data_IF_791793007059
#
_entry.id   IF_791793007059
#
_cell.length_a   1.000
_cell.length_b   1.000
_cell.length_c   1.000
_cell.angle_alpha   90.00
_cell.angle_beta   90.00
_cell.angle_gamma   90.00
#
_symmetry.space_group_name_H-M   'P 1'
#
loop_
_entity.id
_entity.type
_entity.pdbx_description
1 polymer ?
#
# COMPACT_ATOMS: atom_id res chain seq x y z
N UNK A 1 -25.61 3.46 -17.01
CA UNK A 1 -24.47 3.97 -15.64
C UNK A 1 -24.45 5.10 -15.42
N UNK A 2 -23.97 5.22 -14.66
CA UNK A 2 -24.04 7.00 -14.34
C UNK A 2 -22.43 7.26 -14.35
N UNK A 3 -21.52 6.43 -14.20
CA UNK A 3 -19.74 6.97 -13.08
C UNK A 3 -19.57 6.23 -15.15
N UNK A 4 -18.29 7.02 -15.23
CA UNK A 4 -17.18 7.04 -15.91
C UNK A 4 -17.26 5.55 -16.09
N UNK A 5 -16.61 4.82 -17.05
CA UNK A 5 -16.40 3.20 -17.36
C UNK A 5 -15.79 2.85 -16.46
N UNK A 6 -14.12 3.14 -15.65
CA UNK A 6 -13.29 2.58 -14.66
C UNK A 6 -14.10 2.48 -13.48
N UNK A 7 -14.92 3.64 -13.46
CA UNK A 7 -15.98 3.29 -11.39
C UNK A 7 -16.65 2.24 -12.17
N UNK A 8 -17.65 2.87 -13.34
CA UNK A 8 -18.70 1.76 -13.21
C UNK A 8 -17.99 -0.15 -13.12
N UNK A 9 -17.04 0.11 -13.90
CA UNK A 9 -16.66 -1.44 -13.54
C UNK A 9 -16.04 -1.74 -12.24
N UNK A 10 -15.11 -1.06 -11.99
CA UNK A 10 -15.14 -1.62 -10.52
C UNK A 10 -16.25 -1.42 -9.74
N UNK A 11 -17.02 -0.85 -9.57
CA UNK A 11 -17.95 -0.81 -8.36
C UNK A 11 -19.25 -1.45 -9.11
N UNK A 12 -19.58 -1.86 -10.43
CA UNK A 12 -20.62 -2.70 -10.62
C UNK A 12 -20.67 -3.88 -9.99
N UNK A 13 -19.99 -4.61 -9.53
CA UNK A 13 -19.94 -5.67 -8.77
C UNK A 13 -19.99 -7.22 -9.87
N UNK A 14 -19.76 -6.56 -11.09
CA UNK A 14 -20.18 -7.56 -11.93
C UNK A 14 -19.07 -9.33 -12.41
N UNK A 15 -17.86 -8.95 -11.17
CA UNK A 15 -17.36 -10.13 -11.04
C UNK A 15 -18.21 -11.37 -10.36
N UNK A 16 -19.43 -10.73 -9.92
CA UNK A 16 -20.81 -12.14 -9.14
C UNK A 16 -20.75 -12.72 -10.39
N UNK A 17 -20.87 -12.42 -12.04
CA UNK A 17 -21.53 -12.98 -12.63
C UNK A 17 -20.12 -13.99 -13.27
N UNK A 18 -19.14 -13.66 -13.05
CA UNK A 18 -17.93 -14.46 -13.48
C UNK A 18 -18.26 -16.02 -13.10
N UNK A 19 -17.52 -16.59 -13.97
CA UNK A 19 -17.68 -18.62 -13.73
C UNK A 19 -16.62 -18.80 -12.07
N UNK A 20 -16.71 -19.56 -12.04
CA UNK A 20 -16.08 -19.92 -10.69
C UNK A 20 -15.18 -21.63 -11.47
N UNK A 21 -13.96 -21.08 -11.00
CA UNK A 21 -12.62 -21.69 -11.38
C UNK A 21 -12.36 -22.52 -9.77
N UNK A 22 -12.62 -23.43 -9.90
CA UNK A 22 -12.60 -24.72 -8.87
C UNK A 22 -11.50 -25.34 -8.06
N UNK A 23 -10.53 -25.33 -9.32
CA UNK A 23 -9.40 -25.90 -9.43
C UNK A 23 -7.96 -25.07 -8.73
N UNK A 24 -8.49 -23.64 -8.19
CA UNK A 24 -6.95 -22.98 -7.58
C UNK A 24 -6.85 -23.31 -6.15
N UNK A 25 -5.79 -23.07 -5.99
CA UNK A 25 -5.31 -23.34 -4.54
C UNK A 25 -5.39 -21.96 -3.78
N UNK A 26 -5.52 -22.19 -2.29
CA UNK A 26 -5.79 -20.83 -1.32
C UNK A 26 -3.95 -20.09 -1.35
N UNK A 27 -4.25 -19.11 -1.46
CA UNK A 27 -2.80 -18.20 -0.67
C UNK A 27 -2.90 -18.33 0.61
N UNK A 28 -1.78 -19.15 0.90
CA UNK A 28 -1.37 -19.49 2.18
C UNK A 28 0.23 -19.66 2.51
N UNK A 29 0.40 -18.93 3.68
CA UNK A 29 2.19 -18.98 4.10
C UNK A 29 2.59 -20.19 3.83
N UNK A 30 1.79 -21.28 4.23
CA UNK A 30 2.60 -22.83 4.37
C UNK A 30 2.64 -23.41 3.00
N UNK A 31 2.02 -22.94 2.15
CA UNK A 31 1.58 -23.63 0.78
C UNK A 31 2.25 -22.86 -0.48
N UNK A 32 2.88 -21.74 -0.29
CA UNK A 32 3.59 -20.88 -1.76
C UNK A 32 4.21 -21.63 -2.45
N UNK A 33 3.20 -22.23 -3.84
CA UNK A 33 4.15 -22.89 -5.10
C UNK A 33 4.72 -21.72 -6.50
N UNK A 34 5.70 -21.59 -6.46
CA UNK A 34 6.12 -21.04 -7.29
C UNK A 34 5.32 -21.03 -8.73
N UNK A 35 5.14 -19.97 -9.82
CA UNK A 35 4.47 -19.90 -10.68
C UNK A 35 3.20 -20.59 -10.88
N UNK A 36 2.00 -20.49 -9.26
CA UNK A 36 0.99 -20.91 -9.19
C UNK A 36 0.38 -19.60 -8.66
N UNK A 37 -0.72 -19.57 -9.86
CA UNK A 37 -1.97 -18.58 -9.25
C UNK A 37 -2.93 -19.08 -8.05
N UNK A 38 -2.98 -18.61 -7.12
CA UNK A 38 -3.90 -19.04 -5.71
C UNK A 38 -5.18 -17.50 -5.65
N UNK A 39 -5.74 -18.10 -5.04
CA UNK A 39 -7.30 -17.29 -4.49
C UNK A 39 -6.85 -16.76 -2.99
N UNK A 40 -7.47 -15.55 -2.83
CA UNK A 40 -7.38 -15.59 -1.18
C UNK A 40 -8.20 -15.39 -0.49
N UNK A 41 -8.17 -15.89 0.85
CA UNK A 41 -9.58 -16.38 1.44
C UNK A 41 -10.33 -15.47 1.81
N UNK A 42 -11.84 -15.51 1.75
CA UNK A 42 -12.52 -14.89 1.92
C UNK A 42 -12.29 -13.49 3.27
N UNK A 43 -11.75 -14.48 4.12
CA UNK A 43 -11.41 -13.41 5.62
C UNK A 43 -10.32 -12.36 5.06
N UNK A 44 -8.95 -12.62 4.55
CA UNK A 44 -8.11 -11.78 4.26
C UNK A 44 -8.61 -11.25 2.74
N UNK A 45 -9.27 -11.52 1.99
CA UNK A 45 -9.94 -10.45 0.81
C UNK A 45 -11.04 -9.63 1.43
N UNK A 46 -11.31 -9.80 2.50
CA UNK A 46 -12.48 -8.62 3.24
C UNK A 46 -11.50 -7.48 3.65
N UNK A 47 -10.39 -8.02 4.65
CA UNK A 47 -9.80 -7.09 5.12
C UNK A 47 -8.44 -6.14 4.07
N UNK A 48 -8.20 -7.49 3.00
CA UNK A 48 -7.51 -6.20 1.93
C UNK A 48 -8.85 -5.14 0.99
N UNK A 49 -9.81 -5.40 0.66
CA UNK A 49 -11.10 -4.93 0.38
C UNK A 49 -11.05 -3.23 1.40
N UNK A 50 -11.06 -3.61 2.64
CA UNK A 50 -10.99 -2.87 3.98
C UNK A 50 -9.74 -1.60 3.83
N UNK A 51 -8.35 -2.71 3.39
CA UNK A 51 -7.47 -1.75 3.25
C UNK A 51 -7.40 -0.80 1.99
N UNK A 52 -8.34 -0.73 1.48
CA UNK A 52 -7.98 -0.27 -0.01
C UNK A 52 -6.78 -0.93 -0.88
N UNK A 53 -6.23 -2.29 -0.80
CA UNK A 53 -5.32 -2.83 -1.41
C UNK A 53 -6.05 -3.44 -3.16
N UNK A 54 -7.12 -3.49 -3.29
CA UNK A 54 -7.40 -3.98 -4.58
C UNK A 54 -7.83 -2.31 -5.63
N UNK A 55 -7.03 -1.83 -6.60
CA UNK A 55 -7.26 -0.83 -7.10
C UNK A 55 -8.35 -0.94 -8.29
N UNK A 56 -8.64 -0.14 -8.98
CA UNK A 56 -9.59 0.38 -10.11
C UNK A 56 -8.87 -0.04 -10.92
N UNK A 57 -7.51 0.05 -11.49
CA UNK A 57 -7.27 -0.35 -12.43
C UNK A 57 -6.39 -2.01 -12.61
N UNK A 58 -7.09 -2.52 -11.77
CA UNK A 58 -6.27 -3.73 -11.58
C UNK A 58 -7.15 -5.01 -12.39
N UNK A 59 -8.14 -4.79 -13.02
CA UNK A 59 -9.24 -5.99 -13.67
C UNK A 59 -9.91 -6.95 -12.78
N UNK A 60 -9.98 -6.82 -11.64
CA UNK A 60 -10.42 -7.75 -10.48
C UNK A 60 -11.97 -7.90 -10.54
N UNK A 61 -12.79 -7.17 -11.53
CA UNK A 61 -13.89 -7.58 -12.22
C UNK A 61 -13.93 -8.58 -12.63
N UNK A 62 -13.11 -9.05 -13.16
CA UNK A 62 -12.95 -10.43 -14.63
C UNK A 62 -13.23 -11.75 -13.75
N UNK A 63 -13.07 -11.54 -12.68
CA UNK A 63 -12.79 -12.71 -11.68
C UNK A 63 -14.09 -12.70 -10.70
N UNK A 64 -14.09 -13.96 -10.16
CA UNK A 64 -15.29 -14.14 -8.95
C UNK A 64 -14.65 -14.14 -8.00
N UNK A 65 -13.70 -14.38 -7.73
CA UNK A 65 -12.60 -14.16 -6.30
C UNK A 65 -11.00 -13.53 -6.97
N UNK A 66 -10.82 -12.51 -6.17
CA UNK A 66 -9.25 -11.93 -5.95
C UNK A 66 -8.41 -13.17 -5.64
N UNK A 67 -7.69 -13.35 -7.19
CA UNK A 67 -6.67 -14.13 -7.26
C UNK A 67 -5.43 -13.27 -7.89
N UNK A 68 -3.75 -14.11 -7.57
CA UNK A 68 -2.95 -13.36 -7.28
C UNK A 68 -1.69 -14.59 -7.87
N UNK A 69 -1.03 -14.49 -8.32
CA UNK A 69 0.25 -15.33 -8.69
C UNK A 69 1.41 -15.36 -7.85
N UNK A 70 1.95 -16.41 -7.56
CA UNK A 70 3.34 -16.83 -6.37
C UNK A 70 4.26 -16.85 -7.63
N UNK A 71 5.15 -15.31 -7.45
CA UNK A 71 6.11 -15.19 -8.27
C UNK A 71 7.50 -15.74 -7.30
N UNK A 72 7.92 -16.53 -7.95
CA UNK A 72 9.12 -16.72 -7.48
C UNK A 72 10.29 -15.69 -6.93
N UNK A 73 10.43 -14.54 -8.25
CA UNK A 73 11.31 -14.00 -7.87
C UNK A 73 11.08 -12.89 -6.31
N UNK A 74 9.85 -12.24 -6.37
CA UNK A 74 9.37 -11.27 -5.40
C UNK A 74 8.67 -11.83 -4.42
N UNK A 75 7.54 -12.76 -4.46
CA UNK A 75 6.40 -12.92 -3.69
C UNK A 75 7.44 -13.69 -2.32
N UNK A 76 7.96 -14.81 -2.95
CA UNK A 76 8.96 -15.72 -1.60
C UNK A 76 10.47 -15.30 -0.98
N UNK A 77 10.91 -14.24 -1.80
CA UNK A 77 11.74 -13.30 -0.91
C UNK A 77 10.58 -12.28 -0.02
N UNK A 78 9.83 -11.65 -0.04
CA UNK A 78 9.01 -11.10 0.57
C UNK A 78 8.51 -12.03 1.80
N UNK A 79 7.90 -13.08 1.19
CA UNK A 79 7.97 -14.07 2.51
C UNK A 79 8.56 -13.89 3.86
N UNK A 80 10.03 -14.43 3.14
CA UNK A 80 11.07 -14.05 4.18
C UNK A 80 11.41 -12.95 4.96
N UNK A 81 11.44 -11.99 4.19
CA UNK A 81 11.60 -10.56 4.69
C UNK A 81 10.28 -10.30 6.00
N UNK A 82 9.10 -10.99 5.49
CA UNK A 82 8.33 -10.80 6.60
C UNK A 82 8.34 -11.37 7.65
N UNK A 83 9.26 -12.50 7.48
CA UNK A 83 9.02 -13.60 8.39
C UNK A 83 10.59 -12.90 9.56
N UNK A 84 11.41 -12.64 8.62
CA UNK A 84 12.53 -11.85 9.33
C UNK A 84 11.69 -10.31 10.48
N UNK A 85 11.19 -9.58 9.72
CA UNK A 85 10.56 -8.53 10.43
C UNK A 85 9.76 -8.87 11.22
N UNK A 86 9.50 -10.13 11.44
CA UNK A 86 8.53 -10.40 13.17
C UNK A 86 9.40 -10.42 13.85
N UNK A 87 10.63 -10.76 13.64
CA UNK A 87 11.28 -11.12 15.24
C UNK A 87 12.72 -9.47 15.40
N UNK A 88 12.58 -8.73 14.36
CA UNK A 88 13.07 -6.97 14.08
C UNK A 88 12.81 -5.92 13.99
N UNK A 89 12.99 -5.17 14.28
CA UNK A 89 13.36 -3.73 14.44
C UNK A 89 12.86 -3.21 13.14
N UNK A 90 11.45 -2.67 12.74
CA UNK A 90 11.06 -2.04 11.20
C UNK A 90 12.42 -0.68 10.86
N UNK A 91 12.94 -0.57 11.67
CA UNK A 91 14.25 0.42 11.28
C UNK A 91 15.40 -0.36 10.42
N UNK A 92 15.34 -1.64 10.35
CA UNK A 92 16.04 -2.41 9.93
C UNK A 92 15.49 -3.10 8.75
N UNK A 93 13.91 -2.77 8.21
CA UNK A 93 13.10 -3.33 7.35
C UNK A 93 12.35 -2.14 6.74
N UNK A 94 12.69 -1.64 5.87
CA UNK A 94 12.42 -0.65 5.38
C UNK A 94 13.11 -1.02 3.65
N UNK A 95 12.04 -1.25 3.00
CA UNK A 95 12.14 -1.03 1.32
C UNK A 95 10.93 -0.42 0.56
N UNK A 96 11.30 -0.39 -0.28
CA UNK A 96 10.95 0.37 -1.78
C UNK A 96 10.72 -0.87 -2.81
N UNK A 97 9.44 -0.74 -3.32
CA UNK A 97 9.29 -1.58 -4.24
C UNK A 97 9.46 -0.23 -5.56
N UNK A 98 9.78 -1.29 -6.73
CA UNK A 98 10.09 -0.01 -8.05
C UNK A 98 10.24 -1.21 -9.19
N UNK A 99 10.14 -0.55 -10.14
CA UNK A 99 9.85 -1.57 -11.77
C UNK A 99 9.23 -0.87 -12.64
N UNK A 100 9.10 -1.29 -13.88
CA UNK A 100 8.18 -0.61 -14.80
C UNK A 100 7.09 -0.60 -14.70
N UNK A 101 6.02 0.09 -15.74
CA UNK A 101 4.60 0.49 -15.48
C UNK A 101 3.77 -0.87 -16.01
N UNK A 102 3.09 -1.19 -14.69
CA UNK A 102 1.87 -2.30 -15.22
C UNK A 102 2.42 -3.59 -14.31
N UNK A 103 3.92 -3.47 -14.09
CA UNK A 103 5.04 -4.77 -13.50
C UNK A 103 4.54 -5.37 -12.27
N UNK A 104 3.09 -5.23 -11.33
CA UNK A 104 2.52 -5.94 -10.26
C UNK A 104 3.32 -5.40 -8.61
N UNK A 105 3.22 -4.24 -8.69
CA UNK A 105 4.02 -3.49 -7.30
C UNK A 105 3.48 -3.14 -6.50
N UNK A 106 1.78 -2.83 -7.01
CA UNK A 106 0.37 -2.66 -6.00
C UNK A 106 0.16 -3.84 -5.43
N UNK A 107 0.13 -4.98 -6.41
CA UNK A 107 0.12 -6.64 -6.35
C UNK A 107 0.93 -6.65 -5.41
N UNK A 108 2.21 -6.48 -5.29
CA UNK A 108 3.27 -7.72 -4.17
C UNK A 108 3.20 -6.70 -3.09
N UNK A 109 2.69 -5.16 -2.67
CA UNK A 109 2.44 -4.74 -1.34
C UNK A 109 0.66 -5.56 -1.12
N UNK A 110 -0.09 -5.65 -1.46
CA UNK A 110 -1.29 -6.86 -1.54
C UNK A 110 -0.90 -7.85 -0.95
N UNK A 111 -0.09 -8.82 -1.75
CA UNK A 111 0.48 -9.88 -0.82
C UNK A 111 1.24 -9.77 -0.06
N UNK A 112 1.73 -9.02 0.59
CA UNK A 112 2.91 -8.33 1.44
C UNK A 112 1.53 -8.02 2.86
N UNK A 113 0.37 -7.41 2.59
CA UNK A 113 -0.65 -7.12 3.50
C UNK A 113 -1.20 -8.63 3.58
N UNK A 114 -1.56 -9.16 2.68
CA UNK A 114 -1.89 -11.16 3.00
C UNK A 114 -1.21 -11.44 3.46
N UNK A 115 -0.28 -11.82 3.88
CA UNK A 115 0.30 -12.10 3.85
C UNK A 115 0.83 -11.99 5.52
N UNK A 116 0.96 -10.54 6.17
CA UNK A 116 0.97 -10.34 7.23
C UNK A 116 -0.15 -10.53 8.30
N UNK A 117 -1.44 -10.62 7.42
CA UNK A 117 -2.63 -10.58 7.96
C UNK A 117 -2.79 -12.50 8.33
N UNK A 118 -2.42 -12.97 7.54
CA UNK A 118 -2.38 -14.45 8.14
C UNK A 118 -1.27 -14.66 9.27
N UNK A 119 -0.02 -13.92 9.07
CA UNK A 119 0.99 -14.17 10.37
C UNK A 119 0.42 -13.10 11.29
N UNK A 120 -1.02 -13.00 11.95
CA UNK A 120 -1.11 -11.72 13.15
C UNK A 120 -0.53 -10.63 12.97
N UNK A 121 -0.06 -9.91 12.04
CA UNK A 121 0.39 -8.88 11.92
C UNK A 121 -1.09 -7.76 12.36
N UNK A 122 -0.11 -6.25 12.38
CA UNK A 122 -0.87 -5.27 12.11
C UNK A 122 -0.93 -4.51 11.31
N UNK A 123 -1.49 -4.61 10.31
CA UNK A 123 -1.53 -4.01 8.89
C UNK A 123 -1.66 -2.44 8.91
N UNK A 124 -1.02 -0.99 8.40
CA UNK A 124 -1.20 0.34 8.37
C UNK A 124 -0.83 0.40 7.10
N UNK A 125 -1.91 0.75 6.57
CA UNK A 125 -2.47 0.40 4.74
C UNK A 125 -2.14 2.36 4.40
N UNK A 126 -1.54 2.49 3.69
CA UNK A 126 -1.92 3.99 2.83
C UNK A 126 -2.04 3.97 1.46
N UNK A 127 -2.97 3.62 0.76
CA UNK A 127 -3.28 2.74 -0.69
C UNK A 127 -3.21 4.18 -1.75
N UNK A 128 -3.21 5.34 -1.35
CA UNK A 128 -3.23 6.33 -1.87
C UNK A 128 -2.46 7.50 -1.86
N UNK A 129 -1.02 7.78 -2.01
CA UNK A 129 -0.54 9.25 -1.96
C UNK A 129 -0.67 9.91 -2.36
N UNK A 130 -1.38 9.90 -3.13
CA UNK A 130 -2.26 11.30 -4.00
C UNK A 130 -3.15 12.25 -3.24
N UNK A 131 -4.02 11.10 -2.95
CA UNK A 131 -5.15 11.66 -2.02
C UNK A 131 -4.50 12.77 -1.06
N UNK A 132 -3.58 12.87 -0.38
CA UNK A 132 -2.73 13.20 0.62
C UNK A 132 -2.11 15.07 0.13
N UNK A 133 -2.38 15.32 -1.13
CA UNK A 133 -1.59 16.20 -1.73
C UNK A 133 -2.89 16.94 -2.65
N UNK A 134 -3.54 16.13 -3.16
CA UNK A 134 -4.54 16.47 -3.82
C UNK A 134 -5.30 17.54 -3.90
N UNK A 135 -5.12 18.35 -2.53
CA UNK A 135 -6.32 19.47 -1.97
C UNK A 135 -7.49 19.01 -1.94
N UNK A 136 -8.01 17.97 -1.99
CA UNK A 136 -9.41 17.25 -1.78
C UNK A 136 -10.31 17.19 -0.52
N UNK A 137 -9.63 17.07 0.46
CA UNK A 137 -9.87 16.54 2.00
C UNK A 137 -10.04 17.99 2.93
N UNK A 138 -10.46 18.08 3.67
CA UNK A 138 -10.48 19.09 4.99
C UNK A 138 -9.04 19.19 5.48
N UNK A 139 -8.24 20.36 5.78
CA UNK A 139 -7.15 20.54 6.43
C UNK A 139 -7.74 21.76 7.75
N UNK A 140 -6.88 21.50 8.45
CA UNK A 140 -6.57 22.40 9.39
C UNK A 140 -4.99 22.48 10.24
N UNK A 141 -4.52 23.66 10.29
CA UNK A 141 -3.10 24.00 11.19
C UNK A 141 -3.52 23.52 12.29
N UNK A 142 -2.57 23.58 12.95
CA UNK A 142 -1.89 22.61 14.52
C UNK A 142 -1.09 23.65 14.85
N UNK A 143 -1.38 24.99 16.11
CA UNK A 143 0.11 25.64 16.69
C UNK A 143 0.75 24.34 17.53
N UNK A 144 0.68 23.25 18.04
CA UNK A 144 1.41 22.48 18.64
C UNK A 144 2.08 22.19 18.10
N UNK A 145 1.96 21.46 17.11
CA UNK A 145 2.89 20.36 16.60
C UNK A 145 3.40 21.40 15.23
N UNK A 146 3.01 22.52 14.81
CA UNK A 146 3.80 23.20 13.96
C UNK A 146 3.22 22.73 12.46
N UNK A 147 2.55 21.91 12.40
CA UNK A 147 1.73 20.78 11.03
C UNK A 147 0.25 21.08 10.97
N UNK A 148 -0.07 20.82 9.74
CA UNK A 148 -1.79 20.76 9.08
C UNK A 148 -1.69 19.30 9.39
N UNK A 149 -3.07 19.10 9.79
CA UNK A 149 -3.74 18.17 10.20
C UNK A 149 -5.12 17.62 9.04
N UNK A 150 -4.87 16.47 8.72
CA UNK A 150 -6.00 16.32 7.64
C UNK A 150 -7.43 15.22 8.29
N UNK A 151 -8.10 15.98 9.01
CA UNK A 151 -9.09 15.24 9.98
C UNK A 151 -9.77 14.14 9.31
N UNK A 152 -10.39 14.63 7.91
CA UNK A 152 -11.80 13.81 6.98
C UNK A 152 -10.84 12.87 6.49
N UNK A 153 -9.66 12.37 5.70
CA UNK A 153 -8.72 11.61 5.46
C UNK A 153 -8.32 10.97 6.64
N UNK A 154 -7.50 11.45 7.87
CA UNK A 154 -7.35 10.49 9.26
C UNK A 154 -8.83 9.92 9.56
N UNK A 155 -9.81 10.01 9.47
CA UNK A 155 -11.01 9.53 10.04
C UNK A 155 -11.22 8.46 8.91
N UNK A 156 -11.16 8.06 7.38
CA UNK A 156 -11.04 7.07 6.82
C UNK A 156 -9.90 6.06 6.83
N UNK A 157 -8.62 6.86 6.94
CA UNK A 157 -7.38 6.06 7.23
C UNK A 157 -7.66 5.26 8.82
N UNK A 158 -8.09 5.79 9.82
CA UNK A 158 -8.30 4.92 10.91
C UNK A 158 -9.26 4.41 11.22
N UNK A 159 -10.43 4.34 10.10
CA UNK A 159 -11.25 3.20 10.00
C UNK A 159 -10.92 1.92 9.28
N UNK A 160 -10.38 2.19 8.29
CA UNK A 160 -9.35 1.02 7.43
C UNK A 160 -7.88 0.17 8.52
N UNK A 161 -8.12 1.06 9.41
CA UNK A 161 -6.83 0.52 10.57
C UNK A 161 -7.68 -0.37 11.18
N UNK A 162 -8.64 0.04 12.26
CA UNK A 162 -9.87 -0.56 12.44
C UNK A 162 -10.35 -1.46 12.59
N UNK A 163 -11.14 -1.65 11.44
CA UNK A 163 -12.16 -2.24 10.56
C UNK A 163 -11.38 -3.61 10.36
N UNK A 164 -9.77 -3.44 9.43
CA UNK A 164 -9.26 -5.06 8.70
C UNK A 164 -8.18 -5.45 10.09
N UNK A 165 -7.67 -4.75 10.89
CA UNK A 165 -7.12 -5.62 11.89
C UNK A 165 -7.79 -5.92 13.49
N UNK A 166 -9.31 -5.85 13.28
CA UNK A 166 -10.25 -5.78 14.29
C UNK A 166 -9.66 -7.23 15.25
N UNK A 167 -9.30 -8.18 14.96
CA UNK A 167 -9.21 -9.28 15.97
C UNK A 167 -7.87 -9.17 16.60
N UNK A 168 -6.72 -8.58 15.92
CA UNK A 168 -5.20 -8.28 16.61
C UNK A 168 -5.30 -7.36 17.29
N UNK A 169 -6.22 -5.96 17.07
CA UNK A 169 -6.35 -5.00 17.94
C UNK A 169 -6.87 -4.95 18.76
N UNK A 170 -7.78 -6.06 18.80
CA UNK A 170 -8.77 -6.55 20.00
C UNK A 170 -8.11 -7.12 21.48
N UNK A 171 -6.78 -7.79 21.06
CA UNK A 171 -6.08 -8.05 21.75
C UNK A 171 -5.15 -7.07 22.66
N UNK A 172 -4.80 -6.55 21.62
CA UNK A 172 -3.23 -5.34 22.52
C UNK A 172 -4.29 -4.43 23.23
N UNK A 173 -3.65 -4.36 24.21
CA UNK A 173 -3.46 -3.30 25.20
C UNK A 173 -3.16 -1.63 25.29
N UNK A 174 -3.65 -0.63 25.99
CA UNK A 174 -2.50 0.44 26.01
C UNK A 174 -2.06 0.45 27.20
N UNK A 175 -0.15 0.92 27.05
CA UNK A 175 0.58 1.43 27.88
C UNK A 175 0.28 2.00 29.02
N UNK A 176 -0.29 2.87 28.52
CA UNK A 176 -0.64 4.77 29.25
C UNK A 176 -1.59 5.35 29.53
N UNK A 177 -1.83 5.99 30.32
CA UNK A 177 -3.00 7.03 30.24
C UNK A 177 -2.63 7.59 29.25
N UNK A 178 -3.80 8.32 28.54
CA UNK A 178 -3.84 9.32 27.88
C UNK A 178 -4.82 10.36 27.90
N UNK A 179 -4.68 11.83 28.88
CA UNK A 179 -5.54 12.71 28.49
C UNK A 179 -4.86 13.55 27.83
N UNK A 180 -5.62 14.18 26.46
CA UNK A 180 -5.29 15.05 25.42
C UNK A 180 -6.83 16.00 25.22
N UNK A 181 -6.29 17.61 25.72
CA UNK A 181 -7.80 18.07 25.77
C UNK A 181 -7.23 19.03 24.58
N UNK A 182 -8.35 19.32 23.69
CA UNK A 182 -8.28 19.89 22.45
C UNK A 182 -9.39 20.53 22.47
N UNK A 183 -9.68 22.06 22.36
CA UNK A 183 -10.76 22.97 21.85
C UNK A 183 -11.98 23.20 22.69
N UNK A 184 -11.81 22.59 23.80
CA UNK A 184 -12.70 22.44 24.84
C UNK A 184 -13.41 20.75 25.51
N UNK A 185 -12.70 19.83 24.57
CA UNK A 185 -12.72 18.38 24.04
C UNK A 185 -11.90 17.57 25.14
N UNK A 186 -11.89 17.09 25.94
CA UNK A 186 -10.87 15.67 26.67
C UNK A 186 -11.19 14.45 26.04
N UNK A 187 -10.49 14.31 25.95
CA UNK A 187 -9.90 12.89 25.49
C UNK A 187 -9.13 11.76 26.57
N UNK A 188 -9.56 11.09 27.00
CA UNK A 188 -9.28 10.26 27.59
C UNK A 188 -9.05 8.94 27.96
N UNK A 189 -7.90 8.15 27.42
CA UNK A 189 -7.84 6.95 27.38
C UNK A 189 -7.11 6.40 28.59
N UNK A 190 -7.59 5.04 29.15
CA UNK A 190 -7.48 4.34 30.34
C UNK A 190 -5.92 3.57 30.21
N UNK A 191 -5.27 3.65 31.20
CA UNK A 191 -3.73 2.08 30.44
C UNK A 191 -4.78 0.67 30.49
N UNK A 192 -4.45 -0.16 30.51
CA UNK A 192 -5.31 -1.70 29.62
C UNK A 192 -6.49 -1.24 29.33
N UNK A 193 -6.97 -0.15 28.49
CA UNK A 193 -7.77 -0.16 27.09
C UNK A 193 -7.18 -0.97 26.09
N UNK A 194 -8.33 -1.71 25.76
CA UNK A 194 -8.32 -2.33 24.06
C UNK A 194 -8.08 -1.29 23.12
N UNK A 195 -6.73 -1.68 22.71
CA UNK A 195 -6.48 -0.76 21.27
C UNK A 195 -7.55 -0.26 20.24
N UNK A 196 -8.82 -1.91 20.06
CA UNK A 196 -9.95 -1.25 18.99
C UNK A 196 -10.70 -0.16 19.85
N UNK A 197 -11.06 -0.07 21.32
CA UNK A 197 -11.73 0.57 21.88
C UNK A 197 -11.69 2.14 21.36
N UNK A 198 -10.41 2.91 21.04
CA UNK A 198 -10.56 3.63 20.34
C UNK A 198 -10.97 4.65 19.11
N UNK A 199 -11.37 3.08 18.38
CA UNK A 199 -12.41 3.74 17.43
C UNK A 199 -13.62 4.41 17.76
N UNK A 200 -14.30 4.06 18.87
CA UNK A 200 -15.50 5.04 19.07
C UNK A 200 -15.06 6.10 19.35
N UNK A 201 -13.81 6.73 19.78
CA UNK A 201 -13.95 8.64 19.62
C UNK A 201 -13.35 8.65 18.65
N UNK A 202 -12.85 8.00 17.66
CA UNK A 202 -12.99 8.83 16.07
C UNK A 202 -13.81 9.60 15.50
N UNK A 203 -15.14 9.73 16.10
CA UNK A 203 -16.53 10.58 15.77
C UNK A 203 -15.56 12.20 15.66
N UNK A 204 -15.40 12.66 16.86
CA UNK A 204 -14.70 13.73 16.77
C UNK A 204 -13.93 14.43 16.17
N UNK A 205 -14.17 15.48 15.21
CA UNK A 205 -12.85 15.40 14.09
C UNK A 205 -11.25 16.67 14.81
N UNK A 206 -12.00 17.11 15.59
CA UNK A 206 -10.81 17.82 16.56
C UNK A 206 -9.87 16.40 17.10
N UNK A 207 -10.49 15.41 17.37
CA UNK A 207 -9.35 14.23 18.05
C UNK A 207 -8.95 13.57 17.40
N UNK A 208 -9.07 13.45 15.74
CA UNK A 208 -8.53 12.40 15.48
C UNK A 208 -7.21 11.91 14.83
N UNK A 209 -6.36 13.55 14.76
CA UNK A 209 -4.80 13.49 14.49
C UNK A 209 -4.38 12.89 16.23
N UNK A 210 -4.78 13.33 17.16
CA UNK A 210 -4.53 12.60 18.50
C UNK A 210 -4.45 11.42 18.81
N UNK A 211 -5.45 10.75 18.31
CA UNK A 211 -5.85 9.45 18.62
C UNK A 211 -4.73 8.67 17.27
N UNK A 212 -4.58 9.11 16.09
CA UNK A 212 -4.01 8.55 15.03
C UNK A 212 -2.40 8.85 15.79
N UNK A 213 -1.84 9.87 16.32
CA UNK A 213 -0.88 9.62 16.97
C UNK A 213 -0.54 8.57 18.21
N UNK A 214 -1.33 8.67 19.00
CA UNK A 214 -1.67 7.70 20.41
C UNK A 214 -1.56 6.04 19.93
N UNK A 215 -2.20 6.10 18.84
CA UNK A 215 -2.20 4.64 18.13
C UNK A 215 -1.13 4.20 17.61
N UNK A 216 -0.42 5.28 17.59
CA UNK A 216 1.10 4.60 16.63
C UNK A 216 2.23 4.63 17.40
N UNK A 217 1.89 5.40 18.52
CA UNK A 217 3.07 5.50 19.82
C UNK A 217 3.06 4.09 20.24
N UNK A 218 1.97 3.60 20.68
CA UNK A 218 1.42 2.67 21.23
C UNK A 218 1.76 1.03 20.47
N UNK A 219 1.66 1.59 19.08
CA UNK A 219 2.35 0.09 18.42
C UNK A 219 3.32 -0.08 18.10
N UNK A 220 4.14 1.44 18.17
CA UNK A 220 5.75 1.51 18.58
C UNK A 220 6.07 0.57 19.92
N UNK A 221 5.67 0.95 20.88
CA UNK A 221 5.95 0.57 22.21
C UNK A 221 5.86 -1.15 22.06
N UNK A 222 4.63 -1.62 21.71
CA UNK A 222 4.19 -3.45 22.05
C UNK A 222 5.01 -3.96 21.38
N UNK A 223 5.17 -4.88 21.37
CA UNK A 223 5.94 -5.64 20.91
C UNK A 223 5.47 -7.56 20.64
N UNK A 224 3.92 -7.66 21.16
CA UNK A 224 3.65 -8.42 21.13
C UNK A 224 2.65 -9.02 19.47
N UNK A 225 2.61 -8.01 18.69
CA UNK A 225 2.29 -8.38 17.49
C UNK A 225 3.12 -7.49 16.34
N UNK A 226 3.88 -8.03 15.25
CA UNK A 226 4.83 -7.01 14.64
C UNK A 226 3.55 -6.16 13.85
N UNK A 227 4.02 -5.11 13.28
CA UNK A 227 4.03 -3.80 12.40
C UNK A 227 3.76 -4.12 10.90
N UNK A 228 3.05 -4.28 10.34
CA UNK A 228 3.31 -4.10 8.37
C UNK A 228 2.95 -2.33 7.95
N UNK A 229 3.94 -1.10 8.17
CA UNK A 229 3.07 -0.13 7.31
C UNK A 229 3.70 -0.28 6.12
N UNK A 230 2.44 -0.04 5.14
CA UNK A 230 2.54 0.01 3.71
C UNK A 230 1.66 1.35 2.88
N UNK A 231 2.78 1.88 2.19
CA UNK A 231 2.40 2.71 1.23
C UNK A 231 2.66 3.01 0.06
N UNK A 232 1.44 2.82 -1.23
CA UNK A 232 1.74 3.23 -2.27
C UNK A 232 1.89 4.72 -2.65
N UNK A 233 2.44 4.54 -4.04
CA UNK A 233 2.58 5.70 -4.52
C UNK A 233 3.71 6.81 -3.83
N UNK A 234 4.28 6.41 -3.39
CA UNK A 234 5.50 7.10 -2.36
C UNK A 234 6.12 8.43 -3.19
N UNK A 235 6.30 7.88 -4.80
CA UNK A 235 6.91 9.18 -5.74
C UNK A 235 6.44 10.11 -6.10
N UNK A 236 4.90 10.19 -5.48
CA UNK A 236 4.23 11.55 -5.78
C UNK A 236 4.77 12.49 -4.82
N UNK A 237 5.33 12.53 -3.77
CA UNK A 237 6.18 13.47 -3.05
C UNK A 237 6.84 13.93 -3.64
N UNK A 238 7.67 13.25 -4.81
CA UNK A 238 8.80 13.87 -5.26
C UNK A 238 8.66 14.17 -6.61
N UNK A 239 7.32 14.31 -6.95
CA UNK A 239 6.87 14.44 -8.24
C UNK A 239 6.04 15.90 -8.52
N UNK A 240 5.88 16.32 -6.89
CA UNK A 240 4.96 17.21 -6.68
C UNK A 240 5.15 17.26 -5.36
N UNK A 241 6.29 18.15 -5.29
CA UNK A 241 7.00 18.62 -3.93
C UNK A 241 6.00 19.19 -2.63
N UNK A 242 5.40 20.24 -3.59
CA UNK A 242 4.74 21.26 -3.18
C UNK A 242 2.95 20.82 -3.13
N UNK A 243 2.06 20.77 -2.28
CA UNK A 243 0.86 20.11 -2.14
C UNK A 243 -0.27 21.49 -3.10
N UNK A 244 -1.12 21.30 -3.25
CA UNK A 244 -2.45 22.05 -3.41
C UNK A 244 -3.07 22.56 -2.67
N UNK A 245 -3.09 22.22 -1.50
CA UNK A 245 -2.95 23.31 -0.26
C UNK A 245 -3.08 24.40 -0.20
N UNK A 246 -3.21 25.13 -0.05
CA UNK A 246 -3.18 26.82 -0.18
C UNK A 246 -2.61 27.26 1.74
N UNK A 247 -1.68 27.84 1.91
CA UNK A 247 -1.75 28.61 3.32
C UNK A 247 -2.42 29.90 3.25
N UNK A 248 -2.71 30.93 4.31
CA UNK A 248 -2.82 32.30 4.24
C UNK A 248 -2.50 33.35 3.57
N UNK A 249 -1.17 32.75 3.03
CA UNK A 249 -1.09 33.56 2.13
C UNK A 249 -0.96 33.66 0.58
N UNK A 250 -2.04 32.01 -0.01
CA UNK A 250 -2.00 32.15 -1.11
C UNK A 250 -1.49 31.31 -1.29
N UNK A 251 0.09 30.56 -0.92
CA UNK A 251 1.26 29.71 -1.31
C UNK A 251 1.00 28.34 -0.77
N UNK A 252 1.23 27.42 -1.77
CA UNK A 252 0.93 26.10 -1.65
C UNK A 252 2.24 25.42 -0.49
N UNK A 253 1.68 24.49 -0.07
CA UNK A 253 2.23 24.02 1.27
C UNK A 253 2.93 23.01 1.23
N UNK A 254 3.79 22.73 1.57
CA UNK A 254 5.14 21.88 1.10
C UNK A 254 4.95 20.22 1.57
N UNK A 255 4.72 19.52 1.37
CA UNK A 255 4.13 18.34 1.82
C UNK A 255 4.42 17.54 2.92
N UNK A 256 5.50 17.80 3.64
CA UNK A 256 6.32 17.48 4.72
C UNK A 256 5.52 18.24 5.99
N UNK A 257 4.71 19.53 5.91
CA UNK A 257 4.10 20.15 6.91
C UNK A 257 3.08 19.78 7.12
N UNK A 258 2.37 18.13 6.59
CA UNK A 258 0.98 17.82 6.68
C UNK A 258 1.39 16.33 7.64
N UNK A 259 0.75 16.31 8.45
CA UNK A 259 1.03 15.35 9.99
C UNK A 259 1.26 13.86 9.28
N UNK A 260 0.35 13.53 8.38
CA UNK A 260 0.43 11.81 8.00
C UNK A 260 1.92 11.80 7.10
N UNK A 261 1.88 13.11 5.87
CA UNK A 261 2.96 13.11 4.93
C UNK A 261 4.27 12.99 5.86
N UNK A 262 4.85 13.65 6.73
CA UNK A 262 5.64 13.83 7.59
C UNK A 262 6.01 12.57 8.17
N UNK A 263 4.59 11.65 8.85
CA UNK A 263 5.07 10.52 9.69
C UNK A 263 5.06 9.36 8.61
N UNK A 264 4.59 9.39 7.40
CA UNK A 264 4.98 8.59 6.26
C UNK A 264 6.91 8.51 6.61
N UNK A 265 6.79 9.70 5.79
CA UNK A 265 8.58 9.67 5.62
C UNK A 265 9.38 9.60 7.22
N UNK A 266 8.79 9.55 8.35
CA UNK A 266 9.65 9.27 9.69
C UNK A 266 9.81 7.78 9.90
N UNK A 267 8.43 6.89 9.06
CA UNK A 267 8.72 5.94 9.64
C UNK A 267 9.40 5.49 8.04
N UNK A 268 9.75 6.13 6.99
CA UNK A 268 10.71 5.41 6.35
C UNK A 268 12.17 6.17 6.36
N UNK A 269 12.19 6.93 7.12
CA UNK A 269 13.99 7.52 7.05
C UNK A 269 14.17 6.68 8.45
N UNK A 270 13.71 6.23 9.16
CA UNK A 270 13.47 5.33 10.73
C UNK A 270 13.52 6.31 11.77
N UNK A 271 13.29 7.13 11.49
CA UNK A 271 13.08 8.24 12.69
C UNK A 271 12.17 7.65 13.92
N UNK A 272 10.97 7.47 13.04
CA UNK A 272 10.07 6.71 14.17
C UNK A 272 10.09 4.92 13.81
N UNK A 273 10.06 3.87 14.28
CA UNK A 273 10.11 3.00 14.26
C UNK A 273 9.33 1.93 15.03
N UNK A 274 8.83 0.40 14.70
CA UNK A 274 8.00 0.06 15.67
C UNK A 274 9.02 -0.93 15.70
N UNK A 275 9.29 -1.98 17.21
CA UNK A 275 9.97 -2.53 17.62
C UNK A 275 10.48 -4.26 16.94
N UNK A 276 8.93 -4.43 16.41
CA UNK A 276 9.02 -5.83 15.41
C UNK A 276 8.15 -5.28 14.31
N UNK A 277 8.68 -5.17 12.83
CA UNK A 277 7.55 -4.94 11.65
C UNK A 277 8.42 -4.67 10.57
N UNK A 278 8.19 -4.07 9.38
CA UNK A 278 8.63 -3.55 8.46
C UNK A 278 7.83 -2.69 7.89
N UNK A 279 8.19 -1.54 7.29
CA UNK A 279 7.89 -0.73 6.18
C UNK A 279 7.90 -0.43 4.68
N UNK A 280 6.83 -0.66 3.64
CA UNK A 280 7.19 -1.45 2.64
C UNK A 280 6.46 -0.06 1.54
N UNK A 281 7.15 0.61 0.87
CA UNK A 281 6.76 1.52 0.17
C UNK A 281 6.92 0.86 -1.31
N UNK A 282 5.73 1.50 -2.29
CA UNK A 282 6.04 1.32 -3.70
C UNK A 282 5.98 2.50 -4.66
N UNK A 283 6.48 2.62 -5.82
CA UNK A 283 6.46 3.52 -6.48
C UNK A 283 5.37 3.37 -7.99
N UNK A 284 4.71 4.48 -8.07
CA UNK A 284 3.86 4.18 -9.21
C UNK A 284 4.18 5.08 -10.89
N UNK A 285 4.90 4.57 -11.31
CA UNK A 285 5.09 4.62 -12.92
C UNK A 285 4.68 5.84 -13.32
N UNK A 286 2.89 6.40 -13.40
CA UNK A 286 2.66 7.75 -13.73
C UNK A 286 3.35 8.58 -13.26
N UNK A 287 3.97 8.42 -11.87
CA UNK A 287 4.75 10.18 -11.65
C UNK A 287 6.11 10.04 -11.45
N UNK A 288 6.43 9.09 -12.37
CA UNK A 288 7.70 8.66 -13.10
C UNK A 288 9.04 8.17 -11.72
N UNK A 289 10.46 8.45 -12.38
CA UNK A 289 11.45 8.37 -11.01
C UNK A 289 12.32 9.41 -10.92
N UNK A 290 12.19 10.33 -10.54
CA UNK A 290 12.51 11.68 -10.45
C UNK A 290 14.24 11.84 -10.00
N UNK A 291 15.18 12.25 -9.60
CA UNK A 291 16.24 12.33 -9.38
C UNK A 291 16.23 12.47 -8.16
N UNK A 292 15.27 13.04 -7.22
CA UNK A 292 14.95 12.60 -5.97
C UNK A 292 14.76 11.55 -5.41
N UNK A 293 13.96 10.96 -5.67
CA UNK A 293 13.81 8.96 -5.28
C UNK A 293 14.84 7.96 -5.95
N UNK A 294 16.00 8.89 -7.15
CA UNK A 294 17.01 7.74 -7.48
C UNK A 294 17.81 8.10 -6.12
N UNK A 295 18.08 9.13 -6.24
CA UNK A 295 19.16 9.54 -4.83
C UNK A 295 18.50 9.14 -3.37
N UNK A 296 17.63 9.41 -3.27
CA UNK A 296 16.54 8.94 -2.08
C UNK A 296 17.08 7.23 -2.35
N UNK A 297 17.23 5.96 -2.96
CA UNK A 297 17.53 4.82 -3.26
C UNK A 297 18.61 4.74 -3.27
N UNK A 298 19.77 5.70 -3.49
CA UNK A 298 21.15 5.54 -3.17
C UNK A 298 21.27 4.63 -4.85
N UNK A 299 20.94 4.92 -5.63
CA UNK A 299 20.97 4.71 -6.85
C UNK A 299 21.72 5.97 -7.98
N UNK A 300 21.94 7.30 -7.15
CA UNK A 300 22.41 8.17 -7.88
C UNK A 300 22.54 9.49 -7.09
N UNK A 301 23.93 9.74 -7.27
CA UNK A 301 24.45 10.72 -6.68
C UNK A 301 23.64 12.28 -6.83
N UNK A 302 23.69 12.77 -5.05
CA UNK A 302 22.73 14.14 -5.22
C UNK A 302 23.09 15.48 -5.70
N UNK A 303 22.22 15.77 -6.66
CA UNK A 303 22.81 17.22 -7.51
C UNK A 303 22.62 18.36 -6.57
N UNK A 304 22.83 18.94 -5.90
CA UNK A 304 22.54 20.03 -4.91
C UNK A 304 22.55 21.29 -5.75
N UNK A 305 22.48 21.80 -6.86
CA UNK A 305 22.19 23.37 -7.43
C UNK A 305 20.64 23.23 -8.19
N UNK A 306 20.11 21.95 -8.02
CA UNK A 306 19.09 21.89 -9.24
C UNK A 306 17.91 22.42 -8.25
N UNK A 307 16.94 23.00 -9.17
CA UNK A 307 15.58 23.30 -8.49
C UNK A 307 14.87 22.49 -7.14
N UNK A 308 13.92 22.46 -6.80
CA UNK A 308 12.75 21.50 -5.55
C UNK A 308 12.66 20.42 -6.09
N UNK A 309 11.54 21.23 -7.05
CA UNK A 309 10.55 20.94 -8.26
C UNK A 309 11.14 19.47 -9.31
N UNK A 310 13.01 19.61 -8.94
CA UNK A 310 13.17 18.67 -10.30
C UNK A 310 14.15 17.38 -8.96
N UNK A 311 14.50 18.62 -8.06
CA UNK A 311 15.45 17.86 -7.02
C UNK A 311 15.35 18.31 -5.83
N UNK A 312 14.12 17.56 -4.34
CA UNK A 312 14.25 17.91 -3.41
C UNK A 312 14.85 17.15 -2.41
N UNK A 313 16.23 17.85 -2.09
CA UNK A 313 17.07 17.52 -1.37
C UNK A 313 16.90 16.91 0.01
N UNK A 314 15.71 17.61 0.94
CA UNK A 314 15.64 17.11 2.11
C UNK A 314 14.40 15.86 2.10
N UNK A 315 13.80 15.71 1.14
CA UNK A 315 13.36 14.05 1.07
C UNK A 315 14.38 13.19 0.63
N UNK A 316 14.97 13.57 -0.21
CA UNK A 316 16.37 12.44 -0.61
C UNK A 316 17.24 12.14 0.68
N UNK A 317 17.37 12.99 1.31
CA UNK A 317 18.43 13.17 2.42
C UNK A 317 17.90 12.27 4.17
N UNK A 318 16.64 12.47 3.75
CA UNK A 318 15.62 11.71 5.04
C UNK A 318 15.55 10.20 4.56
N UNK A 319 15.38 9.83 3.33
CA UNK A 319 15.38 8.63 3.29
C UNK A 319 16.32 7.81 3.20
N UNK A 320 17.95 8.44 3.25
CA UNK A 320 18.99 7.60 3.14
C UNK A 320 19.73 7.56 4.80
N UNK A 321 18.59 8.44 5.56
CA UNK A 321 19.10 8.16 7.14
C UNK A 321 19.01 6.97 7.40
N UNK A 322 19.36 6.50 8.68
CA UNK A 322 19.41 5.57 9.61
C UNK A 322 20.00 4.32 8.63
N UNK A 323 20.45 3.93 7.80
CA UNK A 323 20.87 2.84 7.00
C UNK A 323 20.10 2.72 5.39
N UNK A 324 18.93 3.99 5.22
CA UNK A 324 18.26 3.80 4.06
C UNK A 324 16.92 2.77 3.88
N UNK A 325 16.56 3.35 3.12
CA UNK A 325 15.32 2.08 2.44
C UNK A 325 15.60 1.47 1.28
N UNK A 326 15.96 -0.08 1.43
CA UNK A 326 16.83 -1.11 0.62
C UNK A 326 15.36 -1.38 -0.69
N UNK A 327 16.06 -1.62 -1.56
CA UNK A 327 15.08 -1.35 -2.88
C UNK A 327 14.60 -2.75 -3.51
N UNK A 328 13.47 -2.67 -3.72
CA UNK A 328 12.72 -4.57 -4.72
C UNK A 328 12.69 -4.30 -5.51
N UNK A 329 13.52 -4.69 -6.52
CA UNK A 329 12.89 -4.33 -8.19
C UNK A 329 12.20 -5.71 -8.37
N UNK A 330 10.85 -4.95 -9.20
CA UNK A 330 10.01 -6.04 -9.61
C UNK A 330 10.08 -6.38 -10.96
N UNK A 331 10.37 -7.58 -11.59
CA UNK A 331 10.90 -7.92 -12.60
C UNK A 331 9.77 -8.55 -13.74
N UNK A 332 9.82 -8.41 -14.93
CA UNK A 332 8.39 -9.15 -15.21
C UNK A 332 8.92 -10.46 -15.27
N UNK A 333 7.47 -11.12 -15.97
CA UNK A 333 6.68 -12.46 -15.60
C UNK A 333 7.67 -13.48 -16.28
N UNK A 334 7.99 -14.58 -15.93
CA UNK A 334 9.06 -15.51 -16.33
C UNK A 334 8.11 -16.02 -17.38
N UNK A 335 8.48 -17.14 -18.31
CA UNK A 335 7.57 -17.62 -19.53
C UNK A 335 6.58 -18.59 -18.84
N UNK A 336 6.98 -19.54 -17.54
CA UNK A 336 6.30 -20.13 -17.06
C UNK A 336 5.14 -19.57 -15.92
N UNK A 337 5.96 -18.42 -15.22
CA UNK A 337 4.57 -17.57 -14.68
C UNK A 337 3.62 -17.08 -15.65
N UNK A 338 3.83 -16.76 -16.80
CA UNK A 338 3.20 -16.19 -18.15
C UNK A 338 2.02 -17.33 -18.36
N UNK A 339 2.37 -18.86 -18.33
CA UNK A 339 1.88 -19.52 -18.58
C UNK A 339 0.75 -20.15 -17.91
N UNK A 340 1.03 -20.25 -16.10
CA UNK A 340 0.02 -20.30 -15.31
C UNK A 340 -0.90 -19.02 -15.35
N UNK A 341 -0.82 -18.09 -15.96
CA UNK A 341 -1.94 -17.30 -15.57
C UNK A 341 -2.74 -16.68 -17.07
N UNK A 342 -2.20 -17.29 -18.49
CA UNK A 342 -2.68 -17.86 -19.36
C UNK A 342 -3.45 -18.57 -19.35
N UNK A 343 -3.22 -20.35 -18.78
CA UNK A 343 -4.47 -20.69 -18.28
C UNK A 343 -4.94 -20.68 -17.53
N UNK A 344 -4.79 -19.63 -16.11
CA UNK A 344 -6.23 -19.08 -15.39
C UNK A 344 -7.17 -18.29 -16.48
N UNK A 345 -6.98 -17.45 -17.40
CA UNK A 345 -7.11 -16.59 -17.98
C UNK A 345 -8.71 -17.42 -18.51
N UNK A 346 -7.61 -18.79 -19.38
CA UNK A 346 -8.61 -19.94 -20.28
C UNK A 346 -9.75 -20.62 -18.93
N UNK A 347 -9.49 -20.61 -18.26
CA UNK A 347 -10.51 -21.41 -16.96
C UNK A 347 -11.42 -20.48 -16.35
N UNK A 348 -11.35 -19.59 -16.71
CA UNK A 348 -11.68 -17.82 -15.99
C UNK A 348 -12.57 -18.05 -17.32
N UNK A 349 -12.61 -18.41 -18.39
CA UNK A 349 -13.85 -18.06 -19.72
C UNK A 349 -13.72 -16.65 -19.97
N UNK A 350 -12.25 -16.03 -20.17
CA UNK A 350 -11.70 -14.80 -20.29
C UNK A 350 -11.28 -14.68 -21.86
N UNK A 351 -10.15 -15.81 -21.85
CA UNK A 351 -9.44 -16.41 -23.13
C UNK A 351 -10.18 -17.43 -23.91
N UNK A 352 -11.15 -17.22 -25.08
CA UNK A 352 -11.62 -18.23 -25.47
C UNK A 352 -10.64 -19.41 -26.43
N UNK A 353 -9.36 -18.99 -26.78
CA UNK A 353 -8.39 -19.62 -27.18
C UNK A 353 -7.82 -20.46 -26.60
N UNK A 354 -7.78 -21.88 -26.85
CA UNK A 354 -6.66 -22.85 -25.86
C UNK A 354 -5.59 -22.28 -25.61
N UNK A 355 -4.95 -23.13 -24.51
CA UNK A 355 -3.83 -22.70 -24.48
C UNK A 355 -2.57 -23.22 -24.84
N UNK A 356 -2.16 -23.34 -26.30
CA UNK A 356 -1.33 -23.89 -26.83
C UNK A 356 0.20 -23.08 -26.90
N UNK A 357 1.19 -23.83 -27.04
CA UNK A 357 2.34 -23.06 -26.52
C UNK A 357 3.23 -21.82 -27.74
N UNK A 358 2.72 -22.21 -28.65
CA UNK A 358 2.68 -20.82 -29.94
C UNK A 358 1.81 -19.83 -29.15
N UNK A 359 0.78 -20.06 -28.87
CA UNK A 359 -0.20 -18.67 -28.52
C UNK A 359 0.29 -17.90 -27.42
N UNK A 360 1.15 -18.62 -26.04
CA UNK A 360 1.70 -18.51 -25.17
C UNK A 360 2.73 -17.45 -25.46
N UNK A 361 3.87 -17.88 -26.35
CA UNK A 361 4.95 -17.43 -26.94
C UNK A 361 4.06 -15.69 -27.92
N UNK A 362 3.32 -16.23 -28.34
CA UNK A 362 2.80 -14.81 -29.37
C UNK A 362 2.00 -13.88 -28.27
N UNK A 363 1.77 -14.27 -26.93
CA UNK A 363 0.94 -13.67 -25.83
C UNK A 363 2.17 -12.89 -24.92
N UNK A 364 2.90 -13.59 -24.85
CA UNK A 364 4.29 -13.15 -24.17
C UNK A 364 5.11 -12.01 -24.70
N UNK A 365 5.39 -12.21 -26.13
CA UNK A 365 5.64 -11.43 -26.47
C UNK A 365 5.17 -10.13 -27.17
N UNK A 366 3.73 -9.92 -27.37
CA UNK A 366 3.20 -8.84 -27.71
C UNK A 366 2.98 -8.43 -25.94
N UNK A 367 2.97 -8.95 -24.98
CA UNK A 367 3.33 -8.50 -23.82
C UNK A 367 4.41 -7.39 -23.36
N UNK A 368 5.27 -7.81 -24.12
CA UNK A 368 6.85 -7.01 -24.07
C UNK A 368 7.60 -7.81 -23.09
N UNK A 369 7.89 -9.45 -23.31
CA UNK A 369 8.34 -10.19 -22.58
C UNK A 369 8.06 -10.44 -21.04
N UNK A 370 6.56 -10.45 -20.71
CA UNK A 370 5.97 -10.72 -19.60
C UNK A 370 5.61 -9.72 -18.68
N UNK A 371 5.28 -8.28 -18.90
CA UNK A 371 4.53 -7.47 -18.62
C UNK A 371 3.20 -7.86 -18.24
N UNK A 372 2.60 -8.25 -16.69
CA UNK A 372 1.26 -8.41 -16.53
C UNK A 372 0.46 -7.81 -16.79
N UNK A 373 0.14 -6.56 -16.72
CA UNK A 373 -0.79 -5.72 -16.93
C UNK A 373 -1.30 -5.45 -18.64
N UNK A 374 -0.18 -5.62 -19.45
CA UNK A 374 -0.17 -5.83 -20.81
C UNK A 374 -0.55 -7.19 -21.42
N UNK A 375 0.14 -8.11 -21.00
CA UNK A 375 -0.55 -9.57 -20.93
C UNK A 375 -2.10 -9.56 -20.87
N UNK A 376 -2.55 -9.48 -19.74
CA UNK A 376 -3.83 -9.09 -19.58
C UNK A 376 -4.33 -8.01 -20.77
N UNK A 377 -4.32 -7.43 -20.82
CA UNK A 377 -5.07 -6.63 -21.93
C UNK A 377 -5.06 -7.24 -23.59
N UNK A 378 -3.82 -7.71 -23.44
CA UNK A 378 -3.33 -9.03 -25.07
C UNK A 378 -4.64 -10.41 -25.05
N UNK A 379 -4.95 -10.49 -24.00
CA UNK A 379 -5.74 -11.63 -23.93
C UNK A 379 -7.50 -11.83 -23.72
N UNK A 380 -7.12 -10.28 -22.96
CA UNK A 380 -8.89 -9.51 -23.34
C UNK A 380 -9.56 -9.92 -24.64
N UNK A 381 -10.31 -9.56 -24.75
CA UNK A 381 -10.97 -9.52 -26.32
C UNK A 381 -10.96 -7.92 -26.35
N UNK A 382 -10.28 -7.67 -27.50
CA UNK A 382 -10.04 -6.35 -28.02
C UNK A 382 -11.59 -5.65 -27.99
N UNK A 383 -11.71 -4.73 -27.85
CA UNK A 383 -13.16 -4.04 -28.75
C UNK A 383 -13.26 -3.71 -30.14
N UNK A 384 -13.63 -5.23 -30.40
CA UNK A 384 -14.11 -4.93 -31.67
C UNK A 384 -14.78 -3.24 -32.14
N UNK A 385 -13.52 -2.32 -32.89
CA UNK A 385 -14.48 -0.85 -33.04
C UNK A 385 -15.74 -0.96 -33.83
#
# INVERSE_FOLDING_TARGET
>A
MIYDWLNTVTYGGFGKLAPKVDAIPKFSTKTLQPSTVSKYSSEVASSLRLFGAFKINQHQELFRASATLVRESTTLPLKEILQQASKSSSINNRYCITGPAGIGKSELLTQASAIALMNGFVVIPIPRCGELISGETDFVYDKATDMYDQPMYTKTFLDRIFKGNKDVLSTLLTSKDYSITRGGSTFNVKKDSSLYSLKSMVKQKKNRADILSVLLQELSIQEQSPVLFTVDDINVFTHTPFTNYLDNSAKPIYHKKFQITNLILSYLSGEKSFKNGAVLASTKAHYGMNLSMKVALSQTEPQPYLKIDEYDANFAESLRNNGGVKVINVDRLSREESASLVEYYHQAEILYEEPTSALLDEKYFLSGNGNPKQLMKVCLPLPAI
#
